data_IF_928657126561
#
_entry.id   IF_928657126561
#
_cell.length_a   1.000
_cell.length_b   1.000
_cell.length_c   1.000
_cell.angle_alpha   90.00
_cell.angle_beta   90.00
_cell.angle_gamma   90.00
#
_symmetry.space_group_name_H-M   'P 1'
#
loop_
_entity.id
_entity.type
_entity.pdbx_description
1 polymer ?
#
# COMPACT_ATOMS: atom_id res chain seq x y z
N UNK A 1 -39.05 12.53 -13.76
CA UNK A 1 -38.62 11.08 -13.53
C UNK A 1 -37.55 11.02 -13.13
N UNK A 2 -37.15 10.60 -11.86
CA UNK A 2 -35.67 10.78 -10.97
C UNK A 2 -36.09 8.85 -10.08
N UNK A 3 -35.01 8.09 -10.75
CA UNK A 3 -34.92 7.09 -10.62
C UNK A 3 -33.72 6.63 -9.08
N UNK A 4 -34.83 6.27 -8.26
CA UNK A 4 -34.40 5.90 -6.59
C UNK A 4 -35.16 5.00 -6.01
N UNK A 5 -34.59 4.04 -6.72
CA UNK A 5 -34.70 2.47 -5.98
C UNK A 5 -33.05 1.72 -5.75
N UNK A 6 -32.19 1.87 -5.23
CA UNK A 6 -31.03 0.92 -4.87
C UNK A 6 -31.20 1.10 -3.05
N UNK A 7 -31.97 0.27 -2.58
CA UNK A 7 -31.76 0.43 -0.89
C UNK A 7 -32.03 -0.91 -0.25
N UNK A 8 -31.52 -2.07 -0.50
CA UNK A 8 -31.96 -3.45 0.22
C UNK A 8 -30.68 -4.00 0.84
N UNK A 9 -30.62 -3.41 1.97
CA UNK A 9 -29.18 -4.30 3.15
C UNK A 9 -30.58 -5.29 3.49
N UNK A 10 -29.83 -6.72 3.07
CA UNK A 10 -30.59 -7.74 4.03
C UNK A 10 -30.08 -7.52 5.56
N UNK A 11 -30.44 -7.24 6.65
CA UNK A 11 -29.85 -7.27 7.46
C UNK A 11 -30.64 -8.66 8.01
N UNK A 12 -29.75 -9.86 8.22
CA UNK A 12 -30.04 -11.13 9.03
C UNK A 12 -29.03 -11.52 9.64
N UNK A 13 -29.37 -11.14 10.98
CA UNK A 13 -29.13 -12.24 12.73
C UNK A 13 -27.78 -12.81 12.44
N UNK A 14 -26.56 -12.30 13.69
CA UNK A 14 -25.62 -12.87 14.46
C UNK A 14 -25.93 -13.62 15.48
N UNK A 15 -25.55 -14.75 15.43
CA UNK A 15 -25.52 -15.35 16.81
C UNK A 15 -23.80 -15.11 16.79
N UNK A 16 -23.53 -15.09 18.57
CA UNK A 16 -22.34 -15.09 19.26
C UNK A 16 -21.70 -16.94 19.64
N UNK A 17 -20.25 -16.50 19.18
CA UNK A 17 -19.24 -17.15 20.03
C UNK A 17 -19.26 -18.98 19.43
N UNK A 18 -17.92 -19.67 19.07
CA UNK A 18 -16.92 -20.31 19.44
C UNK A 18 -16.13 -20.20 19.11
N UNK A 19 -14.50 -20.71 19.95
CA UNK A 19 -13.23 -21.52 19.49
C UNK A 19 -12.72 -21.13 18.01
N UNK A 20 -11.41 -20.27 18.56
CA UNK A 20 -10.42 -20.77 17.59
C UNK A 20 -10.22 -22.21 17.47
N UNK A 21 -10.24 -22.34 16.10
CA UNK A 21 -9.12 -23.78 15.61
C UNK A 21 -8.86 -23.14 14.15
N UNK A 22 -7.46 -24.18 13.43
CA UNK A 22 -6.85 -23.68 12.49
C UNK A 22 -7.14 -24.22 11.59
N UNK A 23 -8.05 -23.25 10.28
CA UNK A 23 -8.85 -23.84 9.15
C UNK A 23 -7.71 -23.80 8.32
N UNK A 24 -7.21 -25.01 8.43
CA UNK A 24 -6.17 -25.90 6.80
C UNK A 24 -7.92 -25.88 5.72
N UNK A 25 -7.39 -25.50 4.56
CA UNK A 25 -8.03 -25.68 3.45
C UNK A 25 -7.95 -26.82 3.04
N UNK A 26 -9.21 -27.56 3.33
CA UNK A 26 -9.14 -28.82 2.78
C UNK A 26 -10.63 -29.36 2.21
N UNK A 27 -10.21 -28.88 0.45
CA UNK A 27 -10.91 -28.93 -1.01
C UNK A 27 -10.73 -30.60 -0.63
N UNK A 28 -12.01 -31.06 -0.68
CA UNK A 28 -12.88 -32.19 -0.75
C UNK A 28 -12.47 -32.63 -2.18
N UNK A 29 -11.29 -34.35 -1.83
CA UNK A 29 -11.64 -34.97 -2.51
C UNK A 29 -12.87 -35.78 -2.86
N UNK A 30 -13.55 -36.06 -4.18
CA UNK A 30 -14.54 -36.74 -4.55
C UNK A 30 -13.97 -37.56 -6.12
N UNK A 31 -13.52 -38.85 -5.47
CA UNK A 31 -13.45 -39.93 -6.61
C UNK A 31 -14.62 -39.97 -7.41
N UNK A 32 -14.68 -40.14 -8.87
CA UNK A 32 -15.13 -41.38 -9.45
C UNK A 32 -15.71 -40.69 -10.51
N UNK A 33 -14.62 -40.85 -12.23
CA UNK A 33 -14.73 -41.24 -13.30
C UNK A 33 -13.96 -40.98 -14.13
N UNK A 34 -13.05 -42.00 -14.97
CA UNK A 34 -12.25 -41.72 -15.68
C UNK A 34 -13.27 -41.14 -16.98
N UNK A 35 -12.33 -39.65 -17.58
CA UNK A 35 -12.67 -39.60 -18.81
C UNK A 35 -11.82 -38.61 -19.09
N UNK A 36 -10.91 -39.04 -20.49
CA UNK A 36 -9.64 -38.31 -20.78
C UNK A 36 -9.94 -37.01 -21.46
N UNK A 37 -10.17 -35.99 -20.90
CA UNK A 37 -10.34 -34.71 -21.38
C UNK A 37 -9.46 -33.75 -20.52
N UNK A 38 -8.63 -32.79 -20.97
CA UNK A 38 -7.77 -32.09 -20.19
C UNK A 38 -8.99 -30.78 -19.28
N UNK A 39 -9.30 -31.30 -17.87
CA UNK A 39 -9.69 -30.30 -17.32
C UNK A 39 -9.83 -28.82 -17.46
N UNK A 40 -10.91 -28.30 -17.64
CA UNK A 40 -10.27 -26.90 -17.36
C UNK A 40 -9.14 -26.48 -15.90
N UNK A 41 -9.79 -27.15 -15.12
CA UNK A 41 -8.57 -27.08 -13.53
C UNK A 41 -6.90 -27.17 -13.93
N UNK A 42 -6.95 -27.89 -14.97
CA UNK A 42 -5.18 -28.20 -15.79
C UNK A 42 -4.97 -26.52 -15.73
N UNK A 43 -5.68 -25.85 -16.37
CA UNK A 43 -5.07 -24.37 -17.24
C UNK A 43 -5.04 -23.49 -16.10
N UNK A 44 -5.95 -23.36 -14.94
CA UNK A 44 -5.35 -22.50 -13.87
C UNK A 44 -5.22 -22.64 -12.72
N UNK A 45 -3.82 -23.79 -12.75
CA UNK A 45 -3.57 -24.71 -11.28
C UNK A 45 -2.34 -24.03 -11.49
N UNK A 46 -1.60 -22.95 -12.03
CA UNK A 46 -0.51 -22.23 -11.50
C UNK A 46 -1.16 -20.84 -10.99
N UNK A 47 -2.81 -20.32 -11.39
CA UNK A 47 -2.68 -18.67 -11.32
C UNK A 47 -2.80 -18.34 -10.41
N UNK A 48 -3.44 -19.36 -9.33
CA UNK A 48 -3.57 -18.77 -7.61
C UNK A 48 -2.08 -19.33 -6.93
N UNK A 49 -1.15 -19.56 -7.66
CA UNK A 49 -0.10 -19.45 -6.56
C UNK A 49 0.81 -18.28 -7.18
N UNK A 50 0.89 -18.33 -8.55
CA UNK A 50 1.52 -16.71 -8.92
C UNK A 50 0.69 -15.68 -8.83
N UNK A 51 -0.59 -15.62 -8.51
CA UNK A 51 -1.16 -14.54 -8.09
C UNK A 51 -0.72 -13.88 -6.34
N UNK A 52 -0.82 -15.63 -5.79
CA UNK A 52 -0.52 -15.61 -3.93
C UNK A 52 1.23 -15.13 -3.77
N UNK A 53 2.49 -15.32 -4.66
CA UNK A 53 3.19 -15.25 -4.55
C UNK A 53 3.37 -13.81 -4.18
N UNK A 54 4.30 -14.08 -3.04
CA UNK A 54 5.11 -12.88 -2.07
C UNK A 54 3.74 -11.72 -1.75
N UNK A 55 2.70 -12.23 -1.42
CA UNK A 55 1.31 -11.13 -1.32
C UNK A 55 1.98 -10.93 0.41
N UNK A 56 2.53 -11.76 1.31
CA UNK A 56 3.17 -11.83 2.59
C UNK A 56 4.51 -10.10 2.65
N UNK A 57 5.34 -10.53 1.67
CA UNK A 57 6.34 -9.51 1.00
C UNK A 57 5.75 -7.80 1.15
N UNK A 58 4.59 -8.11 0.15
CA UNK A 58 3.34 -6.86 -0.42
C UNK A 58 2.79 -6.37 1.26
N UNK A 59 2.27 -7.06 1.74
CA UNK A 59 1.45 -6.76 3.05
C UNK A 59 2.51 -5.67 3.77
N UNK A 60 3.72 -6.45 3.96
CA UNK A 60 4.62 -6.39 5.10
C UNK A 60 5.30 -4.64 4.49
N UNK A 61 5.64 -4.47 3.25
CA UNK A 61 5.95 -3.47 2.56
C UNK A 61 4.70 -2.37 2.55
N UNK A 62 3.70 -2.36 2.08
CA UNK A 62 2.70 -1.51 2.34
C UNK A 62 2.70 -1.36 3.78
N UNK A 63 2.30 -2.01 4.67
CA UNK A 63 2.32 -1.77 5.90
C UNK A 63 3.33 -0.96 6.64
N UNK A 64 4.37 -1.34 6.20
CA UNK A 64 5.70 -0.40 6.76
C UNK A 64 5.87 1.09 6.34
N UNK A 65 5.64 1.29 4.57
CA UNK A 65 5.43 2.19 4.14
C UNK A 65 4.37 3.19 4.88
N UNK A 66 3.04 2.95 5.05
CA UNK A 66 1.96 3.42 5.60
C UNK A 66 2.52 3.82 6.91
N UNK A 67 2.59 3.44 7.72
CA UNK A 67 3.19 3.87 8.87
C UNK A 67 4.30 5.02 8.89
N UNK A 68 4.93 4.54 8.18
CA UNK A 68 6.09 5.77 7.76
C UNK A 68 5.12 7.32 6.95
N UNK A 69 4.31 7.01 6.23
CA UNK A 69 3.61 8.14 5.89
C UNK A 69 2.61 8.64 6.83
N UNK A 70 2.17 7.76 7.56
CA UNK A 70 1.60 8.32 8.96
C UNK A 70 1.84 9.27 9.33
N UNK A 71 3.19 9.14 10.01
CA UNK A 71 4.31 10.22 10.60
C UNK A 71 4.66 11.38 10.00
N UNK A 72 4.94 11.06 8.29
CA UNK A 72 5.25 12.09 7.88
C UNK A 72 3.88 13.08 7.74
N UNK A 73 2.38 12.81 7.56
CA UNK A 73 2.02 13.35 7.34
C UNK A 73 1.31 14.42 8.78
N UNK A 74 1.83 13.70 9.85
CA UNK A 74 1.88 14.39 11.07
C UNK A 74 2.48 16.29 11.22
N UNK A 75 4.03 15.88 10.68
CA UNK A 75 4.70 16.95 10.59
C UNK A 75 4.00 17.94 9.05
N UNK A 76 3.42 17.22 8.85
CA UNK A 76 2.54 18.15 7.07
C UNK A 76 1.84 18.50 7.67
N UNK A 77 0.62 18.07 8.70
CA UNK A 77 -0.26 19.15 9.09
C UNK A 77 -0.35 19.95 10.06
N UNK A 78 0.67 19.80 10.75
CA UNK A 78 1.70 21.24 11.55
C UNK A 78 2.07 22.22 11.07
N UNK A 79 2.12 22.10 9.74
CA UNK A 79 2.53 23.07 8.43
C UNK A 79 4.60 22.90 9.07
N UNK A 80 4.58 21.57 9.45
CA UNK A 80 6.51 22.08 9.91
C UNK A 80 7.22 20.78 9.20
N UNK A 81 7.31 22.25 7.40
CA UNK A 81 8.25 21.32 6.87
C UNK A 81 9.64 20.72 7.07
N UNK A 82 10.61 21.76 8.03
CA UNK A 82 11.39 21.46 8.64
C UNK A 82 11.99 20.02 9.18
N UNK A 83 10.73 19.58 10.20
CA UNK A 83 10.66 18.75 10.80
C UNK A 83 10.34 17.67 9.93
N UNK A 84 8.95 17.78 9.06
CA UNK A 84 9.27 16.55 7.72
C UNK A 84 10.53 15.99 7.32
N UNK A 85 11.34 17.34 6.37
CA UNK A 85 12.40 17.45 6.09
C UNK A 85 13.33 15.87 6.80
N UNK A 86 13.11 16.51 8.03
CA UNK A 86 14.38 15.83 9.41
C UNK A 86 13.99 14.33 9.48
N UNK A 87 12.40 14.52 9.38
CA UNK A 87 12.37 12.97 9.36
C UNK A 87 12.45 11.85 8.73
N UNK A 88 12.38 12.61 7.52
CA UNK A 88 12.65 12.43 5.73
C UNK A 88 13.97 11.39 5.74
N UNK A 89 14.92 12.25 6.05
CA UNK A 89 16.14 12.33 6.38
C UNK A 89 16.81 11.00 7.62
N UNK A 90 16.49 11.18 8.33
CA UNK A 90 16.51 10.34 9.30
C UNK A 90 16.29 8.73 9.16
N UNK A 91 14.61 8.49 8.26
CA UNK A 91 14.32 7.32 7.60
C UNK A 91 14.86 6.42 6.54
N UNK A 92 15.35 7.51 6.06
CA UNK A 92 16.32 7.01 4.95
C UNK A 92 15.16 6.06 3.60
N UNK A 93 14.15 6.34 3.63
CA UNK A 93 12.97 5.32 2.86
C UNK A 93 12.78 6.41 1.61
N UNK A 94 14.01 5.83 0.05
CA UNK A 94 13.34 6.57 -0.84
C UNK A 94 11.84 6.49 -1.16
N UNK A 95 11.64 5.12 -0.57
CA UNK A 95 9.94 5.16 -1.21
C UNK A 95 9.43 6.43 -0.67
N UNK A 96 9.29 6.64 0.91
CA UNK A 96 8.66 7.50 1.76
C UNK A 96 8.78 8.65 0.74
N UNK A 97 10.40 9.07 0.70
CA UNK A 97 10.88 10.33 -0.04
C UNK A 97 10.01 10.75 -1.30
N UNK A 98 10.07 9.67 -2.07
CA UNK A 98 9.27 9.98 -3.49
C UNK A 98 7.69 10.12 -3.07
N UNK A 99 6.97 9.81 -2.21
CA UNK A 99 6.15 10.02 -2.04
C UNK A 99 5.57 11.43 -2.04
N UNK A 100 6.64 11.82 -0.33
CA UNK A 100 6.60 13.09 -0.04
C UNK A 100 7.22 14.02 -1.03
N UNK A 101 7.63 13.79 -2.35
CA UNK A 101 7.98 14.59 -3.05
C UNK A 101 7.43 15.38 -3.84
N UNK A 102 6.36 15.01 -4.57
CA UNK A 102 5.42 15.88 -4.93
C UNK A 102 4.74 17.17 -4.12
N UNK A 103 4.70 16.46 -2.57
CA UNK A 103 3.91 17.51 -1.79
C UNK A 103 4.95 19.00 -1.40
N UNK A 104 6.19 18.33 -1.32
CA UNK A 104 6.96 19.44 -0.89
C UNK A 104 7.71 20.54 -2.32
N UNK A 105 7.24 19.56 -3.42
CA UNK A 105 7.76 20.65 -4.98
C UNK A 105 6.73 21.71 -5.15
N UNK A 106 5.66 21.05 -4.64
CA UNK A 106 4.25 22.10 -4.88
C UNK A 106 4.08 23.11 -3.62
N UNK A 107 4.92 22.90 -2.57
CA UNK A 107 4.97 23.82 -1.53
C UNK A 107 6.13 24.95 -2.30
N UNK A 108 7.58 24.27 -2.91
CA UNK A 108 8.44 25.45 -3.40
C UNK A 108 7.87 26.36 -4.52
N UNK A 109 6.58 25.66 -5.20
CA UNK A 109 5.85 26.52 -6.66
C UNK A 109 5.03 27.40 -6.15
N UNK A 110 4.17 27.19 -4.92
CA UNK A 110 3.17 28.08 -4.63
C UNK A 110 3.86 29.77 -4.08
N UNK A 111 5.07 29.67 -3.72
CA UNK A 111 5.85 30.72 -3.25
C UNK A 111 4.93 31.02 -1.74
N UNK A 112 4.67 29.71 -1.00
CA UNK A 112 4.34 30.37 0.39
C UNK A 112 5.27 30.25 1.02
N UNK A 113 5.83 30.74 2.26
CA UNK A 113 6.83 30.82 3.10
C UNK A 113 7.28 29.38 4.24
N UNK A 114 7.02 28.19 3.92
CA UNK A 114 6.91 27.33 4.47
C UNK A 114 7.99 26.53 4.57
N UNK A 115 8.90 26.45 3.09
CA UNK A 115 10.10 26.51 3.05
C UNK A 115 11.51 26.79 3.21
N UNK A 116 12.50 27.12 4.04
CA UNK A 116 13.47 27.78 4.63
C UNK A 116 14.62 27.67 3.26
N UNK A 117 15.55 27.82 2.96
CA UNK A 117 16.76 27.42 1.70
C UNK A 117 17.43 26.38 2.70
N UNK A 118 17.89 26.49 3.89
CA UNK A 118 18.09 25.48 4.57
C UNK A 118 17.73 24.25 4.56
N UNK A 119 16.05 24.05 4.73
CA UNK A 119 15.40 22.66 4.36
C UNK A 119 15.67 22.52 2.44
N UNK A 120 15.65 23.30 1.68
CA UNK A 120 16.25 22.36 0.48
C UNK A 120 17.57 22.31 0.36
N UNK A 121 18.76 22.78 1.24
CA UNK A 121 20.34 22.23 1.16
C UNK A 121 20.20 20.84 1.68
N UNK A 122 19.28 20.72 3.11
CA UNK A 122 18.59 19.47 3.54
C UNK A 122 18.10 18.62 2.93
N UNK A 123 17.64 18.64 1.60
CA UNK A 123 16.78 17.92 0.88
C UNK A 123 17.50 16.84 -0.22
N UNK A 124 18.98 18.16 -0.53
CA UNK A 124 19.56 17.97 -2.00
C UNK A 124 20.33 16.71 -1.82
N UNK A 125 21.02 16.18 -0.49
CA UNK A 125 21.94 14.44 -0.51
C UNK A 125 19.96 13.30 -0.81
N UNK A 126 19.10 13.97 -0.64
CA UNK A 126 18.30 12.62 -0.45
C UNK A 126 17.53 12.63 -2.47
N UNK A 127 17.80 14.25 -3.32
CA UNK A 127 17.08 13.86 -4.56
C UNK A 127 18.73 13.42 -5.28
N UNK A 128 20.09 13.18 -4.71
CA UNK A 128 20.92 13.22 -5.12
C UNK A 128 20.93 11.58 -5.02
N UNK A 129 20.87 10.61 -4.21
CA UNK A 129 20.52 9.66 -4.14
C UNK A 129 18.74 8.94 -4.88
N UNK A 130 18.10 9.65 -5.03
CA UNK A 130 16.75 9.50 -6.44
C UNK A 130 17.26 9.02 -7.78
N UNK A 131 18.28 10.77 -8.20
CA UNK A 131 18.94 10.76 -8.98
C UNK A 131 20.11 9.67 -9.35
N UNK A 132 20.16 8.82 -8.79
CA UNK A 132 21.08 7.31 -8.91
C UNK A 132 19.78 6.34 -9.13
N UNK A 133 19.35 6.66 -8.78
CA UNK A 133 18.24 5.75 -8.21
C UNK A 133 18.29 4.51 -10.67
N UNK A 134 17.84 3.55 -10.08
CA UNK A 134 17.71 2.61 -11.37
C UNK A 134 16.36 2.56 -11.83
N UNK A 135 15.43 3.42 -10.69
CA UNK A 135 14.14 3.66 -11.22
C UNK A 135 14.07 4.80 -12.19
N UNK A 136 13.35 4.62 -12.88
CA UNK A 136 13.37 5.94 -14.36
C UNK A 136 12.43 7.23 -13.30
N UNK A 137 11.01 6.46 -12.42
CA UNK A 137 10.45 7.71 -11.22
C UNK A 137 11.06 7.82 -10.31
#
# INVERSE_FOLDING_TARGET
MANKENELACAGHLPEKLHHDSRTYLVNSSDSGSSQTESPSSKYSGFFSEVSQDHETMAQVLFSRNMRLNVALTFWRKRSISELVAYLLRIEDLGVVVDCLPVLTNCLQEEKQYISLGCCVDLLPLVKSLLKSKFEE
#
